data_IF_611090807736
#
_entry.id   IF_611090807736
#
_cell.length_a   1.000
_cell.length_b   1.000
_cell.length_c   1.000
_cell.angle_alpha   90.00
_cell.angle_beta   90.00
_cell.angle_gamma   90.00
#
_symmetry.space_group_name_H-M   'P 1'
#
loop_
_entity.id
_entity.type
_entity.pdbx_description
1 polymer ?
#
# COMPACT_ATOMS: atom_id res chain seq x y z
N UNK A 1 -10.41 -9.31 -15.87
CA UNK A 1 -11.04 -9.02 -14.03
C UNK A 1 -11.65 -7.44 -14.53
N UNK A 2 -12.55 -7.46 -13.66
CA UNK A 2 -13.10 -6.08 -13.97
C UNK A 2 -12.52 -5.34 -12.96
N UNK A 3 -12.08 -3.98 -13.14
CA UNK A 3 -11.97 -2.81 -12.05
C UNK A 3 -12.30 -3.05 -10.62
N UNK A 4 -13.48 -3.34 -10.25
CA UNK A 4 -14.66 -3.57 -9.21
C UNK A 4 -13.72 -4.26 -8.30
N UNK A 5 -13.75 -6.17 -9.06
CA UNK A 5 -12.79 -6.93 -8.23
C UNK A 5 -10.94 -6.38 -7.55
N UNK A 6 -11.09 -5.67 -8.78
CA UNK A 6 -9.30 -4.81 -7.93
C UNK A 6 -9.30 -4.13 -7.07
N UNK A 7 -10.59 -3.01 -7.06
CA UNK A 7 -10.54 -2.03 -5.97
C UNK A 7 -11.05 -3.13 -4.43
N UNK A 8 -11.92 -3.91 -4.78
CA UNK A 8 -12.25 -5.17 -3.57
C UNK A 8 -10.94 -5.63 -2.75
N UNK A 9 -10.68 -6.03 -4.13
CA UNK A 9 -8.96 -6.77 -3.98
C UNK A 9 -8.19 -5.87 -2.96
N UNK A 10 -8.08 -4.61 -3.53
CA UNK A 10 -6.72 -3.19 -3.11
C UNK A 10 -7.43 -2.92 -1.50
N UNK A 11 -8.55 -2.67 -1.08
CA UNK A 11 -8.95 -2.63 -0.09
C UNK A 11 -8.47 -3.83 0.71
N UNK A 12 -9.67 -4.84 0.38
CA UNK A 12 -9.37 -6.31 1.75
C UNK A 12 -7.94 -6.34 2.45
N UNK A 13 -6.93 -6.19 1.04
CA UNK A 13 -5.12 -6.38 1.05
C UNK A 13 -4.91 -5.40 2.16
N UNK A 14 -5.16 -4.21 2.06
CA UNK A 14 -5.08 -2.70 3.04
C UNK A 14 -5.50 -3.13 4.46
N UNK A 15 -6.10 -3.79 4.36
CA UNK A 15 -6.79 -3.93 5.86
C UNK A 15 -5.91 -4.96 6.62
N UNK A 16 -5.74 -6.27 5.65
CA UNK A 16 -4.93 -7.67 5.95
C UNK A 16 -3.35 -6.80 6.36
N UNK A 17 -3.08 -6.02 5.88
CA UNK A 17 -1.45 -5.38 6.01
C UNK A 17 -1.98 -4.38 7.39
N UNK A 18 -2.83 -3.68 7.24
CA UNK A 18 -3.13 -2.86 8.75
C UNK A 18 -2.88 -3.70 9.51
N UNK A 19 -3.67 -4.71 10.00
CA UNK A 19 -3.82 -6.15 11.05
C UNK A 19 -2.45 -6.41 10.54
N UNK A 20 -1.92 -6.64 10.28
CA UNK A 20 -0.11 -7.32 9.96
C UNK A 20 0.57 -6.26 10.76
N UNK A 21 1.03 -5.17 10.49
CA UNK A 21 1.27 -4.19 11.53
C UNK A 21 1.19 -3.64 12.52
N UNK A 22 -0.03 -3.54 12.72
CA UNK A 22 -0.86 -3.68 14.11
C UNK A 22 -0.32 -4.36 15.32
N UNK A 23 -0.31 -6.51 14.74
CA UNK A 23 -0.19 -7.00 15.60
C UNK A 23 1.35 -7.36 15.22
N UNK A 24 1.93 -6.61 15.17
CA UNK A 24 3.78 -6.66 14.40
C UNK A 24 4.25 -5.97 15.45
N UNK A 25 3.60 -4.36 15.71
CA UNK A 25 3.70 -3.93 16.65
C UNK A 25 3.38 -3.62 17.78
N UNK A 26 2.04 -4.62 18.16
CA UNK A 26 1.93 -5.04 19.55
C UNK A 26 2.67 -5.55 20.31
N UNK A 27 3.60 -6.68 19.56
CA UNK A 27 4.01 -7.67 19.99
C UNK A 27 5.31 -6.95 20.47
N UNK A 28 6.15 -6.74 19.64
CA UNK A 28 7.33 -5.81 19.53
C UNK A 28 7.59 -4.81 20.46
N UNK A 29 6.67 -3.56 20.05
CA UNK A 29 6.72 -2.34 20.98
C UNK A 29 5.03 -2.23 21.42
N UNK A 30 4.63 -2.92 22.36
CA UNK A 30 3.59 -2.59 22.83
C UNK A 30 3.21 -1.00 23.58
N UNK A 31 2.25 -0.44 22.93
CA UNK A 31 1.81 0.90 23.49
C UNK A 31 2.41 1.99 22.71
N UNK A 32 3.47 1.82 21.82
CA UNK A 32 3.46 3.27 21.44
C UNK A 32 2.91 3.21 19.70
N UNK A 33 2.07 3.67 19.57
CA UNK A 33 1.31 4.24 18.20
C UNK A 33 1.42 5.72 18.01
N UNK A 34 2.18 6.57 18.81
CA UNK A 34 2.59 7.65 18.65
C UNK A 34 4.36 8.17 18.29
N UNK A 35 4.91 8.65 17.69
CA UNK A 35 6.16 8.86 17.99
C UNK A 35 6.52 9.53 18.72
N UNK A 36 7.91 9.40 19.51
CA UNK A 36 8.87 8.82 19.05
C UNK A 36 8.61 7.20 18.82
N UNK A 37 8.73 6.48 17.51
CA UNK A 37 8.06 4.85 17.52
C UNK A 37 9.88 4.51 17.79
N UNK A 38 9.59 3.49 18.77
CA UNK A 38 10.95 2.72 19.28
C UNK A 38 11.46 1.57 18.22
N UNK A 39 12.77 1.89 18.53
CA UNK A 39 13.55 0.59 17.28
C UNK A 39 12.72 -0.34 17.65
N UNK A 40 12.57 -1.66 16.19
CA UNK A 40 12.36 -2.86 16.24
C UNK A 40 13.40 -3.81 16.32
N UNK A 41 13.53 -4.87 17.43
CA UNK A 41 14.30 -5.60 17.50
C UNK A 41 14.74 -6.28 16.11
N UNK A 42 16.14 -6.52 15.78
CA UNK A 42 16.53 -7.35 14.54
C UNK A 42 15.89 -8.32 14.03
N UNK A 43 15.17 -9.32 14.18
CA UNK A 43 14.01 -9.89 13.98
C UNK A 43 13.05 -9.38 13.95
N UNK A 44 12.16 -8.37 14.37
CA UNK A 44 10.75 -7.87 13.91
C UNK A 44 11.38 -7.15 12.99
N UNK A 45 12.17 -6.41 13.29
CA UNK A 45 12.56 -5.75 11.91
C UNK A 45 12.65 -6.26 10.36
N UNK A 46 13.67 -7.65 10.61
CA UNK A 46 13.58 -8.57 9.10
C UNK A 46 11.98 -9.12 8.82
N UNK A 47 11.29 -9.06 9.74
CA UNK A 47 10.13 -9.51 9.90
C UNK A 47 8.96 -8.76 8.93
N UNK A 48 9.51 -7.05 9.27
CA UNK A 48 8.62 -5.76 8.74
C UNK A 48 9.34 -6.00 7.13
N UNK A 49 10.75 -6.22 7.13
CA UNK A 49 11.33 -5.78 5.53
C UNK A 49 10.55 -7.05 5.00
N UNK A 50 10.38 -8.09 5.11
CA UNK A 50 9.62 -9.82 4.50
C UNK A 50 8.49 -9.50 4.12
N UNK A 51 7.85 -8.94 5.45
CA UNK A 51 6.54 -8.19 4.88
C UNK A 51 6.34 -7.55 3.89
N UNK A 52 6.46 -6.42 3.94
CA UNK A 52 6.72 -5.30 2.47
C UNK A 52 7.00 -5.40 1.73
N UNK A 53 8.47 -6.74 1.27
CA UNK A 53 8.77 -7.03 -0.30
C UNK A 53 7.28 -8.28 -0.33
N UNK A 54 6.93 -9.47 0.24
CA UNK A 54 5.92 -10.16 -0.27
C UNK A 54 4.39 -9.31 -0.57
N UNK A 55 4.20 -7.96 -0.06
CA UNK A 55 3.11 -6.99 -0.56
C UNK A 55 3.51 -6.63 -1.77
N UNK A 56 4.44 -5.86 -2.15
CA UNK A 56 4.57 -5.80 -3.35
C UNK A 56 5.00 -7.09 -4.43
N UNK A 57 5.10 -8.12 -3.95
CA UNK A 57 4.94 -9.52 -4.88
C UNK A 57 3.64 -9.68 -5.43
N UNK A 58 2.47 -9.35 -4.45
CA UNK A 58 1.10 -9.53 -4.29
C UNK A 58 0.58 -8.79 -5.02
N UNK A 59 1.13 -7.63 -5.13
CA UNK A 59 0.50 -6.61 -5.73
C UNK A 59 0.80 -6.41 -7.36
N UNK A 60 2.49 -7.13 -7.68
CA UNK A 60 2.34 -7.46 -9.13
C UNK A 60 2.00 -8.45 -9.56
N UNK A 61 1.97 -9.64 -8.51
CA UNK A 61 1.38 -10.86 -8.87
C UNK A 61 -0.06 -10.86 -10.12
N UNK A 62 -1.24 -9.66 -8.84
CA UNK A 62 -2.33 -9.64 -9.42
C UNK A 62 -2.38 -8.59 -10.50
N UNK A 63 -1.38 -7.55 -10.52
CA UNK A 63 -1.51 -6.54 -11.61
C UNK A 63 -1.58 -7.71 -12.73
N UNK A 64 -0.60 -8.46 -12.58
CA UNK A 64 0.10 -9.77 -14.06
C UNK A 64 -1.13 -10.80 -14.55
N UNK A 65 -2.46 -10.64 -13.83
CA UNK A 65 -2.93 -12.18 -14.06
C UNK A 65 -3.97 -11.48 -15.05
N UNK A 66 -4.22 -13.00 -15.85
CA UNK A 66 -5.07 -13.11 -17.05
C UNK A 66 -3.36 -12.40 -18.66
N UNK A 67 -2.26 -12.63 -18.45
CA UNK A 67 -1.21 -12.07 -19.22
C UNK A 67 -1.60 -10.89 -20.00
N UNK A 68 -1.54 -9.82 -19.38
CA UNK A 68 -2.28 -8.77 -20.15
C UNK A 68 -1.26 -7.54 -20.12
N UNK A 69 -1.24 -6.96 -21.68
CA UNK A 69 -0.20 -6.41 -22.17
C UNK A 69 0.73 -5.88 -20.67
N UNK A 70 2.14 -5.24 -20.59
CA UNK A 70 2.56 -4.23 -19.77
C UNK A 70 2.26 -3.00 -19.68
N UNK A 71 1.37 -2.54 -20.44
CA UNK A 71 0.67 -1.45 -19.82
C UNK A 71 -0.46 -1.40 -18.61
N UNK A 72 -1.30 -2.51 -19.09
CA UNK A 72 -1.79 -2.70 -18.39
C UNK A 72 -1.59 -3.48 -17.03
N UNK A 73 -0.83 -4.54 -17.08
CA UNK A 73 -0.03 -4.54 -15.96
C UNK A 73 0.41 -3.34 -15.10
N UNK A 74 1.28 -2.54 -15.44
CA UNK A 74 1.60 -0.99 -14.68
C UNK A 74 -0.22 -0.19 -13.93
N UNK A 75 -1.01 -0.21 -15.29
CA UNK A 75 -2.24 0.70 -15.10
C UNK A 75 -2.89 -0.15 -13.21
N UNK A 76 -2.66 -1.76 -13.15
CA UNK A 76 -3.61 -2.46 -12.27
C UNK A 76 -2.82 -2.19 -11.47
N UNK A 77 -0.89 -2.35 -11.44
CA UNK A 77 -0.70 -2.43 -10.08
C UNK A 77 -0.40 -1.20 -9.26
N UNK A 78 -0.05 0.14 -10.12
CA UNK A 78 -0.52 1.19 -9.80
C UNK A 78 -2.10 1.79 -9.06
N UNK A 79 -2.89 1.55 -9.63
CA UNK A 79 -4.11 1.42 -8.89
C UNK A 79 -4.21 0.72 -7.67
N UNK A 80 -3.76 -0.68 -7.68
CA UNK A 80 -4.29 -1.25 -6.63
C UNK A 80 -2.95 -0.80 -5.73
N UNK A 81 -1.98 -0.48 -5.57
CA UNK A 81 -0.77 0.45 -4.80
C UNK A 81 -1.45 1.56 -4.04
N UNK A 82 -2.11 2.68 -5.07
CA UNK A 82 -2.71 3.70 -4.71
C UNK A 82 -3.37 3.50 -3.65
N UNK A 83 -4.51 2.12 -4.15
CA UNK A 83 -5.44 2.64 -3.20
C UNK A 83 -5.39 1.41 -2.24
N UNK A 84 -4.38 0.66 -1.48
CA UNK A 84 -3.60 -0.15 -1.06
C UNK A 84 -3.53 0.76 0.29
N UNK A 85 -2.13 1.43 -0.32
CA UNK A 85 -1.63 2.50 0.78
C UNK A 85 -2.72 3.86 1.21
N UNK A 86 -3.60 4.60 0.81
CA UNK A 86 -5.02 5.12 1.18
C UNK A 86 -5.37 4.30 2.18
N UNK A 87 -6.14 3.58 1.85
CA UNK A 87 -6.89 2.19 2.67
C UNK A 87 -6.08 1.98 3.90
N UNK A 88 -4.66 1.81 3.57
CA UNK A 88 -4.12 1.65 4.85
C UNK A 88 -4.00 2.51 5.82
N UNK A 89 -3.43 3.35 5.65
CA UNK A 89 -3.69 4.74 6.86
C UNK A 89 -5.28 4.81 7.20
N UNK A 90 -6.26 4.63 6.70
CA UNK A 90 -7.46 4.59 7.40
C UNK A 90 -8.01 3.45 7.87
N UNK A 91 -7.68 2.35 7.86
CA UNK A 91 -7.65 1.48 8.40
C UNK A 91 -6.47 1.52 9.68
N UNK A 92 -5.31 2.11 9.37
CA UNK A 92 -4.46 2.41 11.15
C UNK A 92 -5.53 3.06 11.93
N UNK A 93 -5.73 4.40 11.34
CA UNK A 93 -6.64 5.41 12.33
C UNK A 93 -7.57 4.91 13.07
N UNK A 94 -8.60 4.12 12.19
CA UNK A 94 -9.46 3.42 13.02
C UNK A 94 -9.23 2.51 14.07
N UNK A 95 -8.36 1.58 14.02
CA UNK A 95 -7.60 0.79 14.80
C UNK A 95 -7.10 1.22 15.72
N UNK A 96 -6.14 2.47 15.54
CA UNK A 96 -5.02 2.47 16.36
C UNK A 96 -5.10 4.19 16.74
N UNK A 97 -5.84 4.63 16.00
CA UNK A 97 -6.11 6.57 16.21
C UNK A 97 -4.79 7.44 15.65
N UNK A 98 -3.97 6.28 15.09
CA UNK A 98 -2.56 6.99 14.40
C UNK A 98 -2.87 6.65 12.65
N UNK A 99 -2.73 8.06 12.29
CA UNK A 99 -2.16 8.87 12.37
C UNK A 99 -3.02 10.13 13.13
N UNK A 100 -2.65 11.13 13.94
CA UNK A 100 -3.45 11.93 15.12
C UNK A 100 -3.39 13.63 14.37
N UNK A 101 -2.58 13.31 13.08
CA UNK A 101 -2.42 14.34 11.70
C UNK A 101 -2.13 13.81 11.01
N UNK A 102 -2.50 14.20 9.63
CA UNK A 102 -1.93 14.22 8.58
C UNK A 102 0.04 14.74 8.30
N UNK A 103 0.42 15.64 8.98
CA UNK A 103 1.63 16.07 9.24
C UNK A 103 2.42 15.16 10.18
N UNK A 104 2.05 13.92 10.78
CA UNK A 104 2.52 12.76 11.67
C UNK A 104 3.86 12.30 10.76
N UNK A 105 4.63 12.59 11.02
CA UNK A 105 6.13 11.37 10.20
C UNK A 105 5.63 9.76 10.57
N UNK A 106 5.60 9.40 9.88
CA UNK A 106 5.41 7.65 9.60
C UNK A 106 6.54 6.84 8.70
N UNK A 107 6.72 5.49 8.76
CA UNK A 107 7.58 5.11 8.12
C UNK A 107 7.19 4.10 7.02
N UNK A 108 6.99 5.03 6.07
CA UNK A 108 6.10 4.58 4.49
C UNK A 108 6.45 3.02 4.13
N UNK A 109 7.87 2.56 4.29
CA UNK A 109 8.26 1.99 3.52
C UNK A 109 9.83 1.73 4.28
N UNK A 110 10.22 0.60 4.50
CA UNK A 110 11.51 -0.48 5.06
C UNK A 110 12.10 -0.55 3.77
N UNK A 111 12.04 -1.16 2.87
CA UNK A 111 12.44 -1.57 1.59
C UNK A 111 12.92 -0.93 0.72
N UNK A 112 13.96 -0.47 -0.45
CA UNK A 112 15.21 -1.02 0.08
C UNK A 112 15.99 -0.46 1.46
N UNK A 113 15.41 1.17 1.26
CA UNK A 113 15.97 1.74 2.57
C UNK A 113 14.70 2.39 3.38
N UNK A 114 15.43 2.84 5.08
CA UNK A 114 13.86 3.33 5.37
C UNK A 114 13.20 4.78 4.37
N UNK A 115 12.10 4.88 4.61
CA UNK A 115 11.65 6.11 3.87
C UNK A 115 10.63 6.67 5.07
N UNK A 116 10.56 7.77 5.33
CA UNK A 116 9.84 8.24 6.74
C UNK A 116 9.64 9.26 5.79
N UNK A 117 8.79 9.86 5.92
CA UNK A 117 7.73 10.58 5.27
C UNK A 117 6.45 11.25 5.98
N UNK A 118 5.73 12.39 6.15
CA UNK A 118 4.74 12.96 6.99
C UNK A 118 3.73 12.24 5.85
N UNK A 119 2.53 11.80 6.51
CA UNK A 119 1.27 10.68 6.02
C UNK A 119 0.30 11.67 4.67
N UNK A 120 0.52 12.93 4.66
CA UNK A 120 -0.31 13.74 3.81
C UNK A 120 0.85 13.13 2.10
N UNK A 121 1.91 13.21 2.53
CA UNK A 121 2.98 12.54 1.10
C UNK A 121 2.77 11.73 0.39
N UNK A 122 2.38 10.50 1.48
CA UNK A 122 2.16 9.47 1.42
C UNK A 122 0.58 9.01 0.69
N UNK A 123 -0.51 9.75 1.12
CA UNK A 123 -1.28 10.49 0.55
C UNK A 123 -1.96 10.89 -0.68
N UNK A 124 -0.75 11.90 -0.81
CA UNK A 124 -0.44 12.66 -2.16
C UNK A 124 0.01 11.34 -3.44
N UNK A 125 0.79 10.37 -2.79
CA UNK A 125 1.44 9.20 -3.73
C UNK A 125 0.22 8.48 -4.53
N UNK A 126 -0.58 8.08 -3.29
CA UNK A 126 -1.43 6.90 -3.45
C UNK A 126 -2.23 7.77 -4.29
N UNK A 127 -3.24 9.24 -4.36
CA UNK A 127 -3.21 9.58 -5.35
C UNK A 127 -3.49 9.38 -6.69
N UNK A 128 -1.78 9.95 -6.87
CA UNK A 128 -1.23 10.39 -8.03
C UNK A 128 -1.15 8.77 -8.62
N UNK A 129 -0.63 7.94 -8.16
CA UNK A 129 -0.36 6.50 -8.40
C UNK A 129 -1.89 5.74 -9.13
N UNK A 130 -3.41 6.51 -8.06
CA UNK A 130 -4.64 5.86 -8.76
C UNK A 130 -4.89 6.90 -9.77
N UNK A 131 -4.90 8.13 -9.99
CA UNK A 131 -5.30 8.95 -10.83
C UNK A 131 -4.31 9.00 -12.17
N UNK A 132 -3.12 8.66 -12.36
CA UNK A 132 -2.51 7.47 -13.34
C UNK A 132 -2.48 6.46 -13.97
N UNK A 133 -3.10 5.51 -12.87
CA UNK A 133 -3.16 4.00 -13.71
C UNK A 133 -4.87 4.47 -14.40
N UNK A 134 -5.81 5.30 -13.98
CA UNK A 134 -7.08 6.05 -14.79
C UNK A 134 -6.41 6.49 -16.05
N UNK A 135 -5.76 7.14 -16.53
CA UNK A 135 -5.12 7.62 -17.63
C UNK A 135 -4.42 6.58 -18.74
N UNK A 136 -3.46 6.35 -18.34
CA UNK A 136 -3.05 4.57 -18.70
C UNK A 136 -4.12 3.47 -19.06
N UNK A 137 -4.81 3.56 -18.17
CA UNK A 137 -6.00 2.45 -18.55
C UNK A 137 -7.22 2.88 -19.55
N UNK A 138 -7.29 3.99 -20.02
CA UNK A 138 -7.76 5.01 -21.05
C UNK A 138 -7.24 4.86 -22.39
N UNK A 139 -6.32 5.04 -22.79
CA UNK A 139 -4.80 5.07 -23.61
C UNK A 139 -5.03 3.63 -24.50
N UNK A 140 -5.50 2.59 -23.74
CA UNK A 140 -5.67 1.03 -24.24
C UNK A 140 -7.33 0.84 -25.05
N UNK A 141 -7.93 1.45 -25.28
CA UNK A 141 -9.34 1.56 -26.18
C UNK A 141 -9.64 1.70 -27.74
N UNK A 142 -8.39 2.27 -28.13
CA UNK A 142 -8.77 2.64 -29.06
C UNK A 142 -8.58 1.60 -30.50
N UNK A 143 -8.86 0.25 -30.19
CA UNK A 143 -8.72 -0.73 -31.43
C UNK A 143 -9.63 -1.95 -31.24
N UNK A 144 -10.96 -1.73 -31.11
CA UNK A 144 -11.80 -2.86 -31.70
C UNK A 144 -11.57 -2.30 -33.29
N UNK A 145 -11.23 -4.14 -33.52
CA UNK A 145 -11.20 -4.46 -35.22
C UNK A 145 -12.87 -4.52 -34.91
N UNK A 146 -12.98 -3.97 -36.43
CA UNK A 146 -15.14 -3.89 -36.86
C UNK A 146 -15.52 -3.29 -38.02
#
# INVERSE_FOLDING_TARGET
MGWVALTVYAIAMAFVEAACVVTLKQLYVPGAWAPPFPPLPAAGLRLEQAREIATLIMIGAVAALGRPPLRVVLARGLWVFGLWLLFYYAFLEIVTGFPGSLADPDLVFLVPRPWIAPVWFACLVSIVCAAFARILSRKGGGRTHG
#
